data_IF_862385828395
#
_entry.id   IF_862385828395
#
_cell.length_a   1.000
_cell.length_b   1.000
_cell.length_c   1.000
_cell.angle_alpha   90.00
_cell.angle_beta   90.00
_cell.angle_gamma   90.00
#
_symmetry.space_group_name_H-M   'P 1'
#
loop_
_entity.id
_entity.type
_entity.pdbx_description
1 polymer ?
#
# COMPACT_ATOMS: atom_id res chain seq x y z
N UNK A 1 -56.13 -18.78 47.54
CA UNK A 1 -55.01 -17.96 46.68
C UNK A 1 -53.72 -19.10 46.74
N UNK A 2 -53.85 -18.98 45.43
CA UNK A 2 -52.33 -19.86 44.91
C UNK A 2 -52.70 -20.21 43.86
N UNK A 3 -52.00 -20.02 42.46
CA UNK A 3 -50.80 -19.09 42.06
C UNK A 3 -50.84 -19.10 40.48
N UNK A 4 -50.79 -18.37 39.86
CA UNK A 4 -51.01 -18.23 38.70
C UNK A 4 -49.71 -18.22 38.54
N UNK A 5 -49.11 -19.53 38.15
CA UNK A 5 -47.37 -19.68 37.70
C UNK A 5 -47.71 -20.26 36.04
N UNK A 6 -47.74 -19.00 35.28
CA UNK A 6 -47.96 -18.70 34.13
C UNK A 6 -46.40 -19.77 33.62
N UNK A 7 -46.19 -21.05 32.87
CA UNK A 7 -45.31 -21.44 32.43
C UNK A 7 -44.94 -21.01 30.99
N UNK A 8 -44.54 -19.37 30.75
CA UNK A 8 -44.16 -18.90 29.97
C UNK A 8 -43.07 -19.95 29.29
N UNK A 9 -43.35 -20.74 28.54
CA UNK A 9 -43.00 -20.90 27.14
C UNK A 9 -42.05 -19.77 26.73
N UNK A 10 -40.53 -20.26 26.91
CA UNK A 10 -39.76 -19.00 26.54
C UNK A 10 -40.21 -18.45 25.17
N UNK A 11 -40.38 -17.51 24.99
CA UNK A 11 -40.69 -17.05 23.44
C UNK A 11 -39.66 -16.66 22.90
N UNK A 12 -39.86 -17.12 21.49
CA UNK A 12 -38.43 -17.07 20.45
C UNK A 12 -38.23 -15.82 20.25
N UNK A 13 -38.14 -14.72 20.62
CA UNK A 13 -38.63 -13.37 20.42
C UNK A 13 -37.35 -12.80 19.00
N UNK A 14 -36.40 -13.97 18.84
CA UNK A 14 -35.43 -14.02 17.87
C UNK A 14 -36.07 -14.18 16.85
N UNK A 15 -36.55 -15.36 16.56
CA UNK A 15 -37.16 -15.84 15.36
C UNK A 15 -38.62 -15.04 15.09
N UNK A 16 -39.19 -13.89 15.59
CA UNK A 16 -39.87 -13.35 15.53
C UNK A 16 -39.75 -12.19 14.33
N UNK A 17 -38.66 -11.56 14.51
CA UNK A 17 -38.22 -10.75 13.73
C UNK A 17 -38.50 -10.31 12.42
N UNK A 18 -38.49 -9.60 11.54
CA UNK A 18 -38.52 -9.40 10.64
C UNK A 18 -37.56 -9.96 9.38
N UNK A 19 -37.65 -10.72 8.89
CA UNK A 19 -36.42 -10.64 7.74
C UNK A 19 -35.32 -9.78 7.81
N UNK A 20 -35.72 -8.30 6.89
CA UNK A 20 -34.71 -7.44 7.19
C UNK A 20 -33.40 -7.05 7.78
N UNK A 21 -34.26 -7.24 9.57
CA UNK A 21 -33.16 -7.38 11.09
C UNK A 21 -32.17 -8.65 10.73
N UNK A 22 -33.24 -9.66 10.61
CA UNK A 22 -32.41 -10.86 10.28
C UNK A 22 -31.11 -10.85 9.21
N UNK A 23 -31.42 -10.08 8.44
CA UNK A 23 -30.64 -9.99 7.49
C UNK A 23 -28.93 -9.08 7.82
N UNK A 24 -29.71 -8.28 8.83
CA UNK A 24 -28.91 -7.19 8.89
C UNK A 24 -28.06 -7.78 10.02
N UNK A 25 -28.63 -8.41 10.99
CA UNK A 25 -27.83 -9.27 12.08
C UNK A 25 -26.91 -10.28 11.25
N UNK A 26 -27.21 -11.40 11.02
CA UNK A 26 -26.37 -12.32 9.63
C UNK A 26 -24.96 -11.53 8.90
N UNK A 27 -25.50 -10.10 8.34
CA UNK A 27 -24.46 -9.22 7.42
C UNK A 27 -23.48 -8.64 8.42
N UNK A 28 -24.12 -8.61 9.98
CA UNK A 28 -22.89 -7.89 10.78
C UNK A 28 -22.19 -9.21 11.64
N UNK A 29 -22.35 -10.43 11.07
CA UNK A 29 -21.45 -11.79 11.88
C UNK A 29 -20.33 -11.92 10.73
N UNK A 30 -20.61 -11.19 9.55
CA UNK A 30 -19.24 -11.14 8.25
C UNK A 30 -18.94 -12.52 7.99
N UNK A 31 -19.61 -13.81 8.10
CA UNK A 31 -18.81 -14.27 7.39
C UNK A 31 -20.34 -15.29 7.70
N UNK A 32 -20.41 -15.68 5.99
CA UNK A 32 -21.43 -16.72 5.85
C UNK A 32 -21.66 -18.16 6.11
N UNK A 33 -20.54 -18.83 6.69
CA UNK A 33 -20.74 -20.26 7.84
C UNK A 33 -21.37 -19.64 9.13
N UNK A 34 -20.64 -18.94 9.89
CA UNK A 34 -21.71 -18.23 10.92
C UNK A 34 -23.02 -17.70 10.71
N UNK A 35 -23.24 -17.51 9.35
CA UNK A 35 -24.62 -16.91 9.01
C UNK A 35 -25.70 -18.27 9.21
N UNK A 36 -24.76 -19.26 8.47
CA UNK A 36 -25.43 -20.46 8.15
C UNK A 36 -25.36 -21.37 9.43
N UNK A 37 -24.10 -21.44 9.99
CA UNK A 37 -24.75 -22.11 11.48
C UNK A 37 -25.50 -21.56 12.94
N UNK A 38 -26.07 -20.10 11.89
CA UNK A 38 -27.53 -19.61 12.97
C UNK A 38 -28.51 -20.33 12.78
N UNK A 39 -28.79 -21.28 11.36
CA UNK A 39 -29.63 -21.65 11.35
C UNK A 39 -30.15 -23.00 12.42
N UNK A 40 -29.59 -23.55 13.12
CA UNK A 40 -29.45 -24.34 14.49
C UNK A 40 -30.43 -23.59 15.35
N UNK A 41 -30.34 -22.12 15.69
CA UNK A 41 -31.46 -21.34 16.24
C UNK A 41 -32.50 -21.24 16.33
N UNK A 42 -33.02 -21.30 14.58
CA UNK A 42 -34.41 -21.59 14.41
C UNK A 42 -34.51 -21.90 13.13
N UNK A 43 -35.44 -22.52 12.01
CA UNK A 43 -35.89 -23.14 11.45
C UNK A 43 -35.90 -21.74 10.06
N UNK A 44 -36.17 -20.26 10.94
CA UNK A 44 -36.85 -19.61 9.57
C UNK A 44 -35.84 -18.98 9.03
N UNK A 45 -34.30 -18.71 10.25
CA UNK A 45 -33.37 -18.52 10.02
C UNK A 45 -31.64 -19.28 9.01
N UNK A 46 -32.44 -20.66 8.89
CA UNK A 46 -31.93 -21.49 7.43
C UNK A 46 -32.05 -21.41 6.16
N UNK A 47 -33.66 -19.72 6.21
CA UNK A 47 -33.94 -19.49 4.73
C UNK A 47 -33.40 -18.33 4.83
N UNK A 48 -32.98 -17.58 5.61
CA UNK A 48 -32.78 -15.89 5.37
C UNK A 48 -31.33 -15.93 4.94
N UNK A 49 -30.00 -17.09 5.49
CA UNK A 49 -28.85 -16.31 4.90
C UNK A 49 -28.66 -16.92 3.66
N UNK A 50 -29.58 -18.01 2.93
CA UNK A 50 -29.11 -18.09 1.83
C UNK A 50 -29.11 -16.76 0.72
N UNK A 51 -30.08 -15.82 1.29
CA UNK A 51 -30.32 -14.64 0.30
C UNK A 51 -29.23 -13.23 0.79
N UNK A 52 -28.56 -13.79 1.52
CA UNK A 52 -27.40 -12.64 1.60
C UNK A 52 -26.70 -12.28 0.44
N UNK A 53 -26.76 -11.17 0.58
CA UNK A 53 -26.36 -10.19 -0.62
C UNK A 53 -24.45 -10.14 -0.55
N UNK A 54 -24.39 -11.04 0.51
CA UNK A 54 -22.79 -10.39 0.66
C UNK A 54 -22.23 -12.12 1.39
N UNK A 55 -20.63 -12.59 0.43
CA UNK A 55 -20.72 -13.86 1.29
C UNK A 55 -18.97 -13.75 1.79
N UNK A 56 -18.99 -13.76 2.53
CA UNK A 56 -17.95 -13.52 3.28
C UNK A 56 -17.10 -14.80 3.69
N UNK A 57 -16.19 -15.41 3.31
CA UNK A 57 -15.20 -16.64 3.42
C UNK A 57 -13.47 -16.25 4.07
N UNK A 58 -13.78 -16.45 5.16
CA UNK A 58 -11.67 -16.00 5.56
C UNK A 58 -11.43 -17.11 6.23
N UNK A 59 -10.24 -17.91 5.98
CA UNK A 59 -9.81 -18.85 6.30
C UNK A 59 -9.40 -18.72 8.09
N UNK A 60 -8.75 -17.60 7.87
CA UNK A 60 -8.12 -16.63 8.90
C UNK A 60 -9.26 -16.66 10.22
N UNK A 61 -10.66 -16.87 9.87
CA UNK A 61 -11.84 -16.53 10.98
C UNK A 61 -12.45 -18.23 11.72
N UNK A 62 -10.99 -19.08 10.53
CA UNK A 62 -11.60 -20.48 11.32
C UNK A 62 -10.99 -21.26 12.35
N UNK A 63 -11.29 -22.37 12.96
CA UNK A 63 -10.19 -22.90 13.76
C UNK A 63 -9.31 -23.67 13.25
N UNK A 64 -8.03 -23.72 13.24
CA UNK A 64 -6.73 -24.32 12.85
C UNK A 64 -7.33 -25.43 12.06
N UNK A 65 -8.00 -26.62 12.79
CA UNK A 65 -8.29 -27.74 12.51
C UNK A 65 -9.51 -27.83 11.49
N UNK A 66 -9.97 -26.82 11.67
CA UNK A 66 -10.82 -26.56 10.03
C UNK A 66 -10.80 -25.88 8.72
N UNK A 67 -9.35 -25.74 8.79
CA UNK A 67 -8.74 -24.96 7.56
C UNK A 67 -9.25 -26.02 6.67
N UNK A 68 -8.46 -27.72 6.67
CA UNK A 68 -8.02 -28.47 5.93
C UNK A 68 -9.80 -28.49 5.10
N UNK A 69 -10.49 -28.51 5.54
CA UNK A 69 -12.16 -28.44 5.01
C UNK A 69 -12.64 -27.26 4.60
N UNK A 70 -11.98 -26.18 4.69
CA UNK A 70 -12.49 -25.08 3.91
C UNK A 70 -12.86 -24.63 2.58
N UNK A 71 -12.33 -24.97 2.05
CA UNK A 71 -12.72 -25.47 0.18
C UNK A 71 -13.75 -26.11 0.22
N UNK A 72 -13.92 -27.30 0.58
CA UNK A 72 -15.61 -27.61 1.36
C UNK A 72 -16.29 -26.80 1.56
N UNK A 73 -16.38 -26.09 2.49
CA UNK A 73 -17.19 -25.16 2.53
C UNK A 73 -17.60 -23.77 2.18
N UNK A 74 -16.42 -23.70 1.44
CA UNK A 74 -16.72 -22.45 0.14
C UNK A 74 -17.97 -22.75 -0.90
N UNK A 75 -17.13 -24.36 -1.39
CA UNK A 75 -18.55 -25.00 -2.12
C UNK A 75 -19.91 -25.32 -1.50
N UNK A 76 -19.84 -25.20 -0.24
CA UNK A 76 -21.00 -25.25 -0.09
C UNK A 76 -21.80 -24.25 0.72
N UNK A 77 -21.30 -23.26 0.70
CA UNK A 77 -21.52 -21.83 0.98
C UNK A 77 -22.04 -21.23 -0.50
N UNK A 78 -21.25 -21.66 -1.47
CA UNK A 78 -21.49 -21.18 -2.69
C UNK A 78 -22.67 -22.00 -3.30
N UNK A 79 -22.77 -23.00 -3.41
CA UNK A 79 -23.96 -24.30 -3.55
C UNK A 79 -25.56 -23.40 -2.70
N UNK A 80 -25.07 -23.10 -1.60
CA UNK A 80 -26.79 -22.86 -0.82
C UNK A 80 -26.57 -21.38 -1.34
N UNK A 81 -25.63 -20.69 -2.10
CA UNK A 81 -26.72 -19.47 -2.23
C UNK A 81 -27.42 -19.23 -2.68
N UNK A 82 -28.81 -18.69 -2.31
CA UNK A 82 -29.89 -18.52 -3.43
C UNK A 82 -30.18 -17.02 -4.02
N UNK A 83 -29.03 -15.88 -3.60
CA UNK A 83 -29.52 -14.62 -4.06
C UNK A 83 -28.82 -14.48 -5.41
N UNK A 84 -30.35 -13.36 -6.12
CA UNK A 84 -30.11 -13.82 -7.27
C UNK A 84 -28.70 -12.79 -8.01
N UNK A 85 -28.51 -11.81 -7.10
CA UNK A 85 -27.22 -10.90 -7.65
C UNK A 85 -26.31 -10.67 -5.73
N UNK A 86 -25.52 -11.30 -6.18
CA UNK A 86 -24.21 -10.75 -4.91
C UNK A 86 -23.55 -9.17 -4.81
N UNK A 87 -23.76 -8.61 -4.29
CA UNK A 87 -22.96 -7.16 -3.84
C UNK A 87 -21.78 -7.30 -3.63
N UNK A 88 -21.48 -8.10 -2.80
CA UNK A 88 -19.97 -8.93 -2.68
C UNK A 88 -19.76 -10.02 -2.17
N UNK A 89 -18.19 -11.24 -3.00
CA UNK A 89 -18.33 -12.01 -2.35
C UNK A 89 -16.72 -11.98 -2.49
N UNK A 90 -16.15 -12.61 -1.42
CA UNK A 90 -15.11 -12.45 -0.91
C UNK A 90 -14.56 -14.50 -0.38
N UNK A 91 -13.79 -14.48 -0.76
CA UNK A 91 -12.65 -15.90 -0.50
C UNK A 91 -11.38 -15.67 -0.41
N UNK A 92 -10.75 -15.83 0.56
CA UNK A 92 -9.76 -15.65 1.00
C UNK A 92 -9.04 -16.73 1.65
N UNK A 93 -8.30 -17.52 1.22
CA UNK A 93 -7.36 -18.78 1.77
C UNK A 93 -6.20 -18.26 2.04
N UNK A 94 -5.64 -17.10 2.34
CA UNK A 94 -4.24 -16.61 2.87
C UNK A 94 -3.89 -17.71 4.08
N UNK A 95 -2.66 -17.83 4.14
CA UNK A 95 -2.11 -19.35 4.43
C UNK A 95 -1.28 -19.24 5.27
N UNK A 96 -1.38 -19.35 6.32
CA UNK A 96 -1.22 -20.15 7.79
C UNK A 96 -0.67 -21.35 7.82
N UNK A 97 -1.08 -22.40 6.80
CA UNK A 97 -1.42 -23.65 6.75
C UNK A 97 -0.95 -24.22 5.28
N UNK A 98 -0.77 -25.53 5.03
CA UNK A 98 -0.15 -26.14 3.73
C UNK A 98 -1.65 -26.60 2.62
N UNK A 99 -2.32 -25.50 3.08
CA UNK A 99 -3.77 -25.52 2.27
C UNK A 99 -3.53 -25.96 0.55
N UNK A 100 -3.47 -26.89 -0.13
CA UNK A 100 -3.23 -27.16 -1.33
C UNK A 100 -5.26 -26.83 -2.28
N UNK A 101 -5.46 -25.78 -3.53
CA UNK A 101 -6.32 -25.83 -4.14
C UNK A 101 -6.57 -26.16 -5.42
N UNK A 102 -6.71 -26.78 -6.09
CA UNK A 102 -6.44 -26.98 -7.45
C UNK A 102 -7.27 -26.35 -8.25
N UNK A 103 -6.60 -25.58 -9.62
CA UNK A 103 -6.96 -25.13 -10.48
C UNK A 103 -8.79 -25.35 -11.01
N UNK A 104 -9.11 -26.82 -10.90
CA UNK A 104 -10.20 -27.05 -11.35
C UNK A 104 -11.50 -26.92 -10.39
N UNK A 105 -11.15 -26.71 -9.49
CA UNK A 105 -12.04 -26.36 -7.91
C UNK A 105 -11.91 -24.65 -7.50
N UNK A 106 -11.42 -24.07 -8.38
CA UNK A 106 -11.40 -22.76 -8.64
C UNK A 106 -12.27 -22.50 -9.39
N UNK A 107 -12.27 -22.90 -10.95
CA UNK A 107 -12.71 -22.38 -12.02
C UNK A 107 -14.48 -22.19 -11.30
N UNK A 108 -15.20 -23.34 -11.12
CA UNK A 108 -16.25 -23.48 -10.18
C UNK A 108 -16.80 -22.17 -9.50
N UNK A 109 -15.85 -21.79 -8.51
CA UNK A 109 -16.21 -20.63 -7.79
C UNK A 109 -16.23 -19.26 -8.99
N UNK A 110 -15.01 -19.31 -9.66
CA UNK A 110 -15.44 -18.08 -10.61
C UNK A 110 -16.50 -17.80 -11.37
N UNK A 111 -17.21 -18.96 -12.18
CA UNK A 111 -17.86 -19.31 -12.73
C UNK A 111 -19.04 -19.05 -11.95
N UNK A 112 -19.76 -19.16 -10.74
CA UNK A 112 -20.43 -18.89 -9.84
C UNK A 112 -20.41 -17.24 -9.57
N UNK A 113 -19.42 -16.15 -9.34
CA UNK A 113 -18.99 -15.10 -9.52
C UNK A 113 -19.06 -14.22 -10.13
N UNK A 114 -19.03 -14.63 -11.94
CA UNK A 114 -19.28 -14.07 -12.89
C UNK A 114 -20.70 -14.14 -12.83
N UNK A 115 -21.39 -14.99 -13.10
CA UNK A 115 -23.27 -14.94 -12.99
C UNK A 115 -23.37 -14.25 -12.29
N UNK A 116 -23.14 -13.70 -10.47
CA UNK A 116 -23.73 -13.73 -9.72
C UNK A 116 -23.47 -11.75 -9.02
N UNK A 117 -22.40 -11.90 -9.41
CA UNK A 117 -21.21 -11.21 -8.97
C UNK A 117 -21.29 -9.14 -9.49
N UNK A 118 -22.05 -8.32 -8.86
CA UNK A 118 -22.62 -7.35 -9.16
C UNK A 118 -22.11 -5.93 -8.40
N UNK A 119 -21.00 -6.19 -7.85
CA UNK A 119 -20.32 -5.27 -6.89
C UNK A 119 -18.61 -5.47 -6.85
N UNK A 120 -18.48 -6.64 -5.90
CA UNK A 120 -16.87 -6.76 -5.88
C UNK A 120 -16.71 -7.80 -5.39
N UNK A 121 -15.49 -8.53 -6.13
CA UNK A 121 -15.12 -10.00 -6.42
C UNK A 121 -13.36 -9.81 -5.58
N UNK A 122 -13.09 -10.48 -4.47
CA UNK A 122 -12.25 -10.73 -4.24
C UNK A 122 -11.92 -11.72 -3.78
N UNK A 123 -10.67 -12.50 -4.28
CA UNK A 123 -10.01 -14.06 -4.48
C UNK A 123 -8.36 -13.83 -3.58
N UNK A 124 -8.36 -14.70 -3.02
CA UNK A 124 -6.89 -15.03 -2.33
C UNK A 124 -6.54 -16.46 -2.23
N UNK A 125 -5.26 -16.70 -3.16
CA UNK A 125 -5.71 -18.68 -3.02
C UNK A 125 -4.15 -18.07 -2.22
N UNK A 126 -3.81 -19.64 -1.91
CA UNK A 126 -2.62 -20.06 -1.25
C UNK A 126 -1.46 -20.62 -1.91
N UNK A 127 -0.35 -20.36 -1.70
CA UNK A 127 1.01 -21.02 -1.89
C UNK A 127 1.03 -22.38 -2.42
N UNK A 128 1.09 -22.77 -3.70
CA UNK A 128 1.92 -24.24 -3.94
C UNK A 128 2.73 -24.32 -3.33
N UNK A 129 3.40 -24.74 -3.03
CA UNK A 129 4.11 -25.81 -2.52
C UNK A 129 5.20 -26.01 -4.22
N UNK A 130 6.45 -25.77 -4.46
CA UNK A 130 6.86 -26.60 -6.02
C UNK A 130 7.39 -27.47 -5.63
N UNK A 131 6.39 -28.81 -5.68
CA UNK A 131 6.94 -30.00 -5.57
C UNK A 131 6.82 -30.82 -7.09
N UNK A 132 7.02 -30.30 -8.31
CA UNK A 132 6.72 -31.15 -9.73
C UNK A 132 5.88 -30.81 -10.43
N UNK A 133 4.77 -30.60 -10.16
CA UNK A 133 3.18 -30.77 -10.42
C UNK A 133 3.22 -28.86 -11.33
N UNK A 134 2.67 -29.25 -12.44
CA UNK A 134 2.42 -28.06 -13.49
C UNK A 134 1.95 -26.91 -12.96
N UNK A 135 2.20 -26.00 -13.83
CA UNK A 135 1.57 -24.48 -14.08
C UNK A 135 -0.04 -24.17 -13.55
N UNK A 136 -0.64 -24.35 -12.67
CA UNK A 136 -1.98 -24.02 -12.46
C UNK A 136 -2.73 -23.00 -13.72
N UNK A 137 -2.79 -23.01 -14.46
CA UNK A 137 -4.12 -22.11 -15.25
C UNK A 137 -5.50 -21.83 -14.29
N UNK A 138 -5.29 -21.12 -14.30
CA UNK A 138 -6.64 -20.43 -13.67
C UNK A 138 -7.00 -19.02 -15.08
N UNK A 139 -8.28 -19.43 -15.34
CA UNK A 139 -9.33 -18.93 -16.25
C UNK A 139 -10.08 -17.52 -15.39
N UNK A 140 -9.82 -16.47 -15.23
CA UNK A 140 -10.64 -15.18 -14.74
C UNK A 140 -12.21 -15.29 -15.83
N UNK A 141 -12.69 -15.57 -15.61
CA UNK A 141 -14.10 -15.72 -16.75
C UNK A 141 -15.04 -14.20 -16.38
N UNK A 142 -15.95 -13.35 -17.13
CA UNK A 142 -16.09 -12.22 -17.40
C UNK A 142 -17.29 -11.53 -16.36
N UNK A 143 -17.00 -11.10 -15.34
CA UNK A 143 -17.96 -10.77 -14.20
C UNK A 143 -18.42 -9.22 -14.67
N UNK A 144 -19.46 -9.50 -15.31
CA UNK A 144 -20.26 -8.34 -16.38
C UNK A 144 -20.49 -7.31 -15.11
N UNK A 145 -21.07 -7.69 -13.96
CA UNK A 145 -21.73 -6.81 -13.05
C UNK A 145 -20.56 -6.24 -12.13
N UNK A 146 -19.35 -6.88 -12.35
CA UNK A 146 -18.46 -6.77 -11.33
C UNK A 146 -17.54 -5.29 -11.52
N UNK A 147 -17.65 -4.38 -10.05
CA UNK A 147 -17.21 -2.94 -10.34
C UNK A 147 -15.74 -3.02 -9.75
N UNK A 148 -15.55 -3.90 -8.83
CA UNK A 148 -14.36 -4.64 -8.28
C UNK A 148 -13.59 -6.05 -8.72
N UNK A 149 -12.35 -5.91 -9.01
CA UNK A 149 -12.17 -7.65 -8.85
C UNK A 149 -10.65 -7.63 -8.26
N UNK A 150 -10.55 -7.90 -7.15
CA UNK A 150 -9.08 -7.89 -6.46
C UNK A 150 -8.66 -9.96 -6.84
N UNK A 151 -7.87 -10.03 -7.56
CA UNK A 151 -6.89 -11.61 -7.20
C UNK A 151 -5.83 -11.58 -6.74
N UNK A 152 -5.62 -12.38 -5.40
CA UNK A 152 -4.23 -12.18 -4.97
C UNK A 152 -3.92 -13.44 -5.43
N UNK A 153 -2.74 -13.93 -6.55
CA UNK A 153 -2.22 -15.49 -6.52
C UNK A 153 -0.74 -15.57 -6.16
N UNK A 154 -0.54 -16.25 -5.03
CA UNK A 154 0.75 -16.55 -4.97
C UNK A 154 1.77 -17.46 -5.82
N UNK A 155 3.12 -17.17 -6.33
CA UNK A 155 3.78 -17.52 -7.16
C UNK A 155 3.61 -18.81 -8.34
N UNK A 156 2.91 -19.23 -7.86
CA UNK A 156 2.54 -20.43 -9.36
C UNK A 156 1.52 -20.81 -9.70
N UNK A 157 0.49 -19.55 -10.16
CA UNK A 157 -0.55 -19.51 -10.33
C UNK A 157 -0.45 -18.89 -11.78
N UNK A 158 -0.79 -19.34 -13.20
CA UNK A 158 -1.13 -18.46 -14.25
C UNK A 158 -2.13 -18.17 -14.63
N UNK A 159 -3.03 -16.79 -14.73
CA UNK A 159 -3.61 -16.23 -14.39
C UNK A 159 -4.04 -15.83 -16.18
N UNK A 160 -5.13 -16.58 -16.56
CA UNK A 160 -5.99 -16.10 -17.95
C UNK A 160 -6.68 -15.31 -18.06
N UNK A 161 -7.47 -14.52 -18.55
CA UNK A 161 -8.58 -13.64 -18.58
C UNK A 161 -9.02 -14.15 -19.90
N UNK A 162 -10.39 -14.29 -20.23
CA UNK A 162 -11.25 -14.44 -21.00
C UNK A 162 -11.24 -13.21 -22.08
N UNK A 163 -11.30 -13.42 -23.72
CA UNK A 163 -11.66 -12.66 -24.24
C UNK A 163 -12.66 -11.25 -24.26
N UNK A 164 -13.58 -11.16 -23.05
CA UNK A 164 -14.73 -10.44 -23.17
C UNK A 164 -14.76 -9.12 -22.77
N UNK A 165 -15.55 -8.57 -22.79
CA UNK A 165 -15.73 -6.99 -22.29
C UNK A 165 -16.44 -7.31 -21.02
N UNK A 166 -15.77 -6.06 -19.60
CA UNK A 166 -16.09 -6.03 -18.44
C UNK A 166 -17.00 -4.53 -18.21
N UNK A 167 -17.81 -5.02 -18.55
CA UNK A 167 -18.32 -3.26 -18.61
C UNK A 167 -18.36 -2.64 -17.75
N UNK A 168 -18.97 -2.84 -16.37
CA UNK A 168 -18.84 -2.25 -15.10
C UNK A 168 -17.52 -1.96 -14.29
N UNK A 169 -15.89 -2.29 -14.56
CA UNK A 169 -15.08 -3.01 -14.04
C UNK A 169 -14.05 -1.51 -13.96
N UNK A 170 -14.30 -0.55 -12.58
CA UNK A 170 -13.86 0.53 -12.71
C UNK A 170 -12.63 0.11 -11.82
N UNK A 171 -12.17 -0.90 -11.12
CA UNK A 171 -10.84 -1.61 -10.32
C UNK A 171 -10.59 -2.49 -10.37
N UNK A 172 -9.29 -3.18 -10.82
CA UNK A 172 -8.91 -4.07 -10.72
C UNK A 172 -7.10 -3.97 -10.14
N UNK A 173 -7.18 -5.32 -9.20
CA UNK A 173 -6.15 -5.41 -8.73
C UNK A 173 -5.84 -7.11 -8.81
N UNK A 174 -4.51 -6.86 -9.24
CA UNK A 174 -3.94 -8.26 -9.87
C UNK A 174 -2.51 -8.60 -8.76
N UNK A 175 -2.66 -9.49 -8.04
CA UNK A 175 -0.96 -9.13 -7.15
C UNK A 175 -0.59 -10.53 -6.86
N UNK A 176 1.00 -10.79 -7.43
CA UNK A 176 1.39 -12.67 -7.32
C UNK A 176 1.14 -13.11 -8.86
N UNK A 177 1.85 -13.73 -9.04
CA UNK A 177 1.32 -15.20 -10.22
C UNK A 177 2.15 -14.45 -11.67
N UNK A 178 1.75 -15.35 -12.39
CA UNK A 178 2.36 -15.06 -13.57
C UNK A 178 1.11 -14.74 -14.69
N UNK A 179 0.99 -13.96 -15.75
CA UNK A 179 0.53 -13.67 -16.80
C UNK A 179 0.72 -13.05 -18.13
N UNK A 180 0.17 -13.84 -19.30
CA UNK A 180 0.88 -13.36 -20.96
C UNK A 180 0.83 -11.89 -20.33
N UNK A 181 1.59 -10.91 -20.87
CA UNK A 181 1.79 -9.29 -21.32
C UNK A 181 1.03 -9.27 -22.62
N UNK A 182 0.54 -9.70 -23.76
CA UNK A 182 -0.29 -9.48 -24.62
C UNK A 182 -1.60 -10.11 -24.21
N UNK A 183 -2.06 -10.42 -23.56
CA UNK A 183 -3.27 -10.70 -22.97
C UNK A 183 -3.43 -9.43 -22.09
N UNK A 184 -2.46 -9.08 -21.47
CA UNK A 184 -2.53 -8.02 -20.20
C UNK A 184 -3.04 -6.87 -21.32
N UNK A 185 -2.10 -6.45 -22.36
CA UNK A 185 -2.29 -5.40 -23.00
C UNK A 185 -3.83 -4.96 -23.94
N UNK A 186 -4.68 -6.33 -23.78
CA UNK A 186 -5.85 -6.34 -24.31
C UNK A 186 -6.74 -6.10 -23.56
N UNK A 187 -6.22 -6.41 -22.31
CA UNK A 187 -7.50 -6.75 -20.91
C UNK A 187 -8.02 -5.30 -20.84
N UNK A 188 -6.67 -4.05 -21.07
CA UNK A 188 -6.91 -2.57 -20.38
C UNK A 188 -6.75 -1.92 -21.72
N UNK A 189 -6.76 -2.19 -22.71
CA UNK A 189 -6.92 -1.65 -24.12
C UNK A 189 -8.19 -1.98 -24.77
N UNK A 190 -8.87 -2.95 -24.77
CA UNK A 190 -9.92 -3.33 -25.21
C UNK A 190 -11.12 -3.78 -24.65
N UNK A 191 -10.98 -4.39 -23.86
CA UNK A 191 -11.69 -5.45 -22.76
C UNK A 191 -12.04 -4.30 -21.15
N UNK A 192 -11.77 -3.00 -20.72
CA UNK A 192 -12.19 -2.92 -19.33
C UNK A 192 -12.26 -0.91 -19.62
N UNK A 193 -14.01 -0.83 -20.16
CA UNK A 193 -13.72 0.54 -20.87
C UNK A 193 -13.99 1.73 -19.72
N UNK A 194 -14.89 1.60 -18.56
CA UNK A 194 -14.44 2.39 -17.16
C UNK A 194 -13.49 2.06 -16.38
N UNK A 195 -12.50 1.54 -16.51
CA UNK A 195 -11.37 0.94 -15.57
C UNK A 195 -10.72 2.15 -15.11
N UNK A 196 -10.77 2.60 -13.89
CA UNK A 196 -9.98 3.94 -13.09
C UNK A 196 -9.01 3.81 -12.71
N UNK A 197 -9.29 2.50 -11.80
CA UNK A 197 -7.80 2.11 -11.36
C UNK A 197 -7.26 0.79 -11.56
N UNK A 198 -5.67 0.78 -11.83
CA UNK A 198 -5.64 -0.89 -12.02
C UNK A 198 -3.91 -0.59 -11.17
N UNK A 199 -4.20 -1.91 -10.37
CA UNK A 199 -2.80 -2.36 -9.42
C UNK A 199 -2.11 -3.72 -9.86
N UNK A 200 -1.08 -3.69 -10.41
CA UNK A 200 -0.28 -5.15 -11.02
C UNK A 200 0.67 -5.48 -10.37
N UNK A 201 0.61 -6.42 -9.75
CA UNK A 201 1.76 -7.17 -9.19
C UNK A 201 2.61 -8.41 -9.59
N UNK A 202 2.47 -8.49 -10.73
CA UNK A 202 3.20 -10.00 -11.75
C UNK A 202 4.36 -10.25 -12.32
N UNK A 203 4.12 -11.61 -12.43
CA UNK A 203 5.52 -11.87 -13.61
C UNK A 203 5.25 -12.17 -14.57
N UNK A 204 5.40 -11.08 -15.91
CA UNK A 204 5.41 -11.76 -17.09
C UNK A 204 5.93 -12.70 -17.80
N UNK A 205 5.20 -13.58 -17.92
CA UNK A 205 5.67 -15.06 -18.53
C UNK A 205 6.64 -14.98 -19.41
N UNK A 206 7.20 -14.12 -20.61
CA UNK A 206 8.36 -13.99 -21.23
C UNK A 206 8.57 -12.25 -20.81
N UNK A 207 9.51 -12.31 -21.44
CA UNK A 207 10.39 -10.93 -21.31
C UNK A 207 9.51 -9.55 -22.66
N UNK A 208 8.67 -9.07 -22.46
CA UNK A 208 7.65 -8.79 -23.36
C UNK A 208 7.34 -7.21 -23.32
N UNK A 209 6.39 -6.63 -24.47
CA UNK A 209 6.35 -5.23 -24.39
C UNK A 209 4.96 -5.32 -23.69
N UNK A 210 4.66 -4.27 -23.01
CA UNK A 210 2.89 -3.89 -22.44
C UNK A 210 2.43 -2.30 -23.00
N UNK A 211 1.48 -2.31 -23.32
CA UNK A 211 0.39 -1.43 -23.91
C UNK A 211 -0.77 -0.96 -23.17
N UNK A 212 -0.43 0.30 -22.04
CA UNK A 212 -1.68 0.60 -21.81
C UNK A 212 -2.36 1.80 -22.42
N UNK A 213 -2.88 1.65 -23.18
CA UNK A 213 -4.64 2.45 -23.80
C UNK A 213 -5.80 2.88 -23.16
N UNK A 214 -5.68 3.56 -22.50
CA UNK A 214 -6.96 4.24 -21.71
C UNK A 214 -7.76 5.76 -21.44
N UNK A 215 -8.38 5.87 -21.91
CA UNK A 215 -9.25 7.24 -21.71
C UNK A 215 -9.69 7.22 -20.29
N UNK A 216 -10.36 6.47 -19.60
CA UNK A 216 -10.75 6.35 -18.17
C UNK A 216 -10.10 6.55 -16.87
N UNK A 217 -8.87 5.54 -17.37
CA UNK A 217 -7.67 5.37 -16.23
C UNK A 217 -7.35 6.39 -14.88
N UNK A 218 -7.18 6.74 -13.95
CA UNK A 218 -6.55 7.29 -13.19
C UNK A 218 -5.95 7.19 -12.18
N UNK A 219 -5.90 5.96 -11.52
CA UNK A 219 -4.57 5.18 -11.16
C UNK A 219 -3.94 4.39 -11.59
N UNK A 220 -2.79 3.98 -12.11
CA UNK A 220 -1.86 3.29 -12.00
C UNK A 220 -0.72 2.65 -11.03
N UNK A 221 -0.55 1.38 -10.81
CA UNK A 221 -0.12 1.06 -10.19
C UNK A 221 0.81 -0.47 -10.85
N UNK A 222 2.03 -0.19 -11.70
CA UNK A 222 2.52 -1.52 -12.62
C UNK A 222 3.86 -1.75 -11.86
N UNK A 223 3.75 -2.89 -11.30
CA UNK A 223 4.96 -3.77 -11.11
C UNK A 223 5.42 -4.87 -11.19
N UNK A 224 5.99 -5.16 -12.42
CA UNK A 224 5.70 -6.20 -12.98
C UNK A 224 7.14 -6.61 -13.63
N UNK A 225 8.00 -8.26 -13.47
CA UNK A 225 8.65 -8.47 -13.85
C UNK A 225 8.50 -9.09 -15.17
N UNK A 226 10.47 -8.60 -15.90
CA UNK A 226 10.10 -9.29 -17.44
C UNK A 226 9.51 -8.20 -18.33
N UNK A 227 9.62 -6.41 -17.48
CA UNK A 227 8.61 -6.04 -18.88
C UNK A 227 9.73 -4.99 -19.55
N UNK A 228 9.81 -5.58 -20.73
CA UNK A 228 10.88 -4.65 -21.62
C UNK A 228 10.90 -3.11 -21.89
N UNK A 229 9.09 -3.21 -22.26
CA UNK A 229 8.86 -1.99 -22.26
C UNK A 229 7.74 -2.05 -22.29
N UNK A 230 7.41 -0.57 -21.35
CA UNK A 230 5.98 -0.08 -21.03
C UNK A 230 5.06 1.35 -21.69
N UNK A 231 4.43 1.24 -22.62
CA UNK A 231 3.89 2.41 -23.19
C UNK A 231 2.88 2.42 -22.67
N UNK A 232 2.41 3.72 -21.72
CA UNK A 232 0.99 4.50 -21.58
C UNK A 232 0.70 5.66 -22.18
N UNK A 233 -0.52 5.01 -22.76
CA UNK A 233 -1.20 6.51 -23.45
C UNK A 233 -2.71 6.58 -22.42
N UNK A 234 -2.75 7.90 -21.73
CA UNK A 234 -4.00 7.67 -20.37
C UNK A 234 -4.07 9.13 -20.25
N UNK A 235 -4.84 10.09 -21.31
CA UNK A 235 -4.81 11.21 -20.90
C UNK A 235 -5.41 12.00 -19.24
N UNK A 236 -6.27 10.36 -19.40
CA UNK A 236 -7.12 10.91 -17.77
C UNK A 236 -6.41 10.39 -16.63
N UNK A 237 -4.88 10.08 -16.19
CA UNK A 237 -4.10 9.51 -15.26
C UNK A 237 -3.53 10.73 -14.79
N UNK A 238 -4.07 10.38 -13.41
CA UNK A 238 -3.62 10.89 -12.05
C UNK A 238 -2.26 10.84 -11.30
N UNK A 239 -2.26 9.40 -11.63
CA UNK A 239 -1.07 8.30 -10.68
C UNK A 239 -0.75 7.24 -11.24
N UNK A 240 0.50 7.71 -10.93
CA UNK A 240 1.13 5.97 -11.31
C UNK A 240 2.74 5.85 -10.75
N UNK A 241 2.51 4.63 -10.33
CA UNK A 241 3.49 3.98 -9.97
C UNK A 241 4.33 2.89 -11.01
N UNK A 242 5.56 3.07 -11.00
CA UNK A 242 6.63 2.33 -11.93
C UNK A 242 7.48 1.47 -10.74
N UNK A 243 7.72 0.26 -11.19
CA UNK A 243 8.88 -0.38 -10.74
C UNK A 243 9.11 -1.83 -11.67
N UNK A 244 10.31 -1.57 -11.72
CA UNK A 244 11.29 -3.06 -12.39
C UNK A 244 10.73 -2.94 -13.84
N UNK A 245 10.68 -2.00 -14.68
CA UNK A 245 10.56 -1.26 -16.29
C UNK A 245 12.01 -0.80 -16.57
N UNK A 246 12.16 -1.66 -18.33
CA UNK A 246 14.01 -1.42 -18.68
C UNK A 246 13.38 0.11 -19.68
N UNK A 247 12.42 -0.01 -20.49
CA UNK A 247 12.15 1.15 -21.38
C UNK A 247 10.41 1.32 -21.02
N UNK A 248 10.05 2.99 -20.55
CA UNK A 248 8.93 2.99 -20.64
C UNK A 248 8.85 4.13 -21.54
N UNK A 249 7.05 4.61 -22.09
CA UNK A 249 6.65 6.06 -22.48
C UNK A 249 5.53 6.12 -22.06
N UNK A 250 5.54 7.28 -21.60
CA UNK A 250 4.40 7.85 -21.07
C UNK A 250 3.57 9.20 -21.13
N UNK A 251 2.65 8.87 -21.80
CA UNK A 251 1.86 10.48 -22.21
C UNK A 251 0.25 9.89 -21.16
N UNK A 252 0.63 10.90 -20.18
CA UNK A 252 -0.18 11.61 -18.99
C UNK A 252 -0.14 12.30 -18.44
N UNK A 253 -0.67 13.55 -19.77
CA UNK A 253 -0.80 15.24 -19.33
C UNK A 253 -1.80 15.52 -17.55
N UNK A 254 -2.51 14.69 -17.33
CA UNK A 254 -2.83 15.22 -15.98
C UNK A 254 -2.08 14.29 -14.78
N UNK A 255 -0.92 13.77 -15.02
CA UNK A 255 -0.22 12.99 -14.36
C UNK A 255 0.28 13.87 -13.00
N UNK A 256 -0.36 13.89 -11.54
CA UNK A 256 -0.19 14.69 -10.49
C UNK A 256 0.44 13.90 -9.42
N UNK A 257 0.82 12.33 -9.75
CA UNK A 257 1.59 11.66 -8.57
C UNK A 257 1.89 10.79 -9.32
N UNK A 258 3.60 10.98 -8.70
CA UNK A 258 4.25 9.82 -9.28
C UNK A 258 5.19 8.90 -8.95
N UNK A 259 5.16 8.05 -8.09
CA UNK A 259 6.21 6.62 -7.71
C UNK A 259 6.81 6.25 -8.75
N UNK A 260 8.20 6.13 -8.31
CA UNK A 260 9.63 5.44 -8.77
C UNK A 260 10.50 4.62 -8.54
N UNK A 261 9.92 3.44 -8.69
CA UNK A 261 10.99 2.49 -7.47
C UNK A 261 11.83 2.05 -8.80
N UNK A 262 13.26 2.00 -8.40
CA UNK A 262 14.09 1.50 -9.34
C UNK A 262 14.49 2.49 -10.55
N UNK A 263 15.94 1.85 -11.32
CA UNK A 263 16.80 3.03 -12.16
C UNK A 263 16.15 3.59 -13.45
N UNK A 264 16.62 4.84 -13.34
CA UNK A 264 15.50 5.82 -14.57
C UNK A 264 16.70 6.05 -15.45
N UNK A 265 16.95 5.75 -16.39
CA UNK A 265 17.63 6.56 -17.59
C UNK A 265 16.76 7.43 -18.77
N UNK A 266 17.10 8.86 -18.90
CA UNK A 266 16.15 9.51 -19.52
C UNK A 266 15.97 9.26 -21.00
N UNK A 267 16.78 8.26 -21.64
CA UNK A 267 16.86 7.49 -23.05
C UNK A 267 15.75 6.32 -23.27
N UNK A 268 16.27 5.64 -21.85
CA UNK A 268 14.76 4.62 -21.87
C UNK A 268 13.06 5.03 -21.21
N UNK A 269 13.54 6.06 -21.07
CA UNK A 269 12.35 6.80 -19.69
C UNK A 269 11.78 7.63 -20.02
N UNK A 270 10.86 7.62 -21.08
CA UNK A 270 10.36 9.27 -21.84
C UNK A 270 8.65 9.68 -21.13
N UNK A 271 8.42 10.73 -21.19
CA UNK A 271 7.14 11.37 -20.52
C UNK A 271 7.41 12.38 -21.76
N UNK A 272 6.69 12.91 -22.82
CA UNK A 272 6.40 13.63 -23.81
C UNK A 272 5.46 14.60 -23.65
N UNK A 273 4.44 14.71 -22.63
CA UNK A 273 3.29 14.82 -22.27
C UNK A 273 2.80 15.62 -21.13
N UNK A 274 3.80 14.92 -19.72
CA UNK A 274 3.33 15.17 -18.94
C UNK A 274 4.51 16.50 -18.74
N UNK A 275 3.92 17.64 -17.98
CA UNK A 275 3.93 18.59 -17.36
C UNK A 275 5.61 18.77 -16.22
N UNK A 276 6.48 19.33 -16.14
CA UNK A 276 7.62 19.95 -15.61
C UNK A 276 7.28 20.31 -13.93
N UNK A 277 5.77 20.36 -13.55
CA UNK A 277 5.38 21.18 -12.30
C UNK A 277 4.70 19.67 -11.75
N UNK A 278 4.75 18.90 -10.62
CA UNK A 278 3.69 17.61 -10.58
C UNK A 278 3.46 17.94 -8.64
N UNK A 279 2.63 17.19 -8.35
CA UNK A 279 1.90 17.52 -6.81
C UNK A 279 2.88 16.37 -6.02
N UNK A 280 3.34 15.46 -6.48
CA UNK A 280 4.18 13.97 -5.48
C UNK A 280 4.71 14.17 -6.13
N UNK A 281 5.97 13.08 -6.01
CA UNK A 281 6.97 12.67 -6.45
C UNK A 281 7.39 11.81 -5.13
N UNK A 282 7.39 10.86 -5.62
CA UNK A 282 8.39 9.28 -4.56
C UNK A 282 9.45 8.73 -5.54
N UNK A 283 10.37 8.71 -5.01
CA UNK A 283 11.36 7.88 -5.62
C UNK A 283 12.28 7.18 -4.40
N UNK A 284 12.71 6.24 -4.63
CA UNK A 284 13.86 5.02 -3.83
C UNK A 284 15.57 5.65 -4.35
N UNK A 285 15.77 6.38 -3.37
CA UNK A 285 17.45 6.50 -3.74
C UNK A 285 18.30 5.43 -4.74
N UNK A 286 18.25 5.13 -5.73
CA UNK A 286 19.77 4.82 -6.40
C UNK A 286 20.28 5.67 -6.69
N UNK A 287 21.07 4.95 -8.12
CA UNK A 287 22.36 5.89 -8.77
C UNK A 287 21.66 7.09 -10.02
N UNK A 288 19.89 6.64 -10.16
CA UNK A 288 19.32 7.25 -10.92
C UNK A 288 18.27 8.12 -10.64
N UNK A 289 18.31 8.05 -9.28
CA UNK A 289 16.85 8.97 -8.88
C UNK A 289 17.24 10.72 -9.05
N UNK A 290 18.72 11.41 -9.08
CA UNK A 290 18.56 12.31 -9.32
C UNK A 290 18.20 12.87 -10.57
N UNK A 291 18.61 12.29 -11.72
CA UNK A 291 18.23 12.20 -13.18
C UNK A 291 16.69 12.41 -12.93
N UNK A 292 15.57 11.40 -12.68
CA UNK A 292 14.34 11.95 -12.71
C UNK A 292 13.45 12.97 -12.04
N UNK A 293 14.36 13.77 -11.14
CA UNK A 293 14.07 14.75 -10.02
C UNK A 293 14.29 15.99 -11.00
N UNK A 294 15.51 16.42 -11.74
CA UNK A 294 15.74 17.29 -12.51
C UNK A 294 14.65 16.88 -13.85
N UNK A 295 13.85 16.09 -14.11
CA UNK A 295 12.69 16.68 -14.84
C UNK A 295 11.49 17.62 -14.47
N UNK A 296 11.77 17.47 -13.03
CA UNK A 296 10.62 18.74 -12.67
C UNK A 296 11.37 19.52 -11.64
N UNK A 297 10.67 21.07 -12.46
CA UNK A 297 10.88 22.45 -11.72
C UNK A 297 10.29 22.51 -10.45
N UNK A 298 9.09 22.34 -10.29
CA UNK A 298 8.29 21.95 -8.69
C UNK A 298 7.58 20.99 -8.68
N UNK A 299 7.65 20.10 -7.43
CA UNK A 299 7.12 19.49 -6.54
C UNK A 299 6.99 19.86 -5.62
N UNK A 300 5.22 19.71 -5.17
CA UNK A 300 4.42 20.19 -4.06
C UNK A 300 5.23 19.31 -3.15
N UNK A 301 4.86 17.98 -2.88
CA UNK A 301 5.60 16.92 -1.74
C UNK A 301 6.54 16.03 -3.01
N UNK A 302 8.34 16.44 -2.04
CA UNK A 302 9.01 15.56 -2.73
C UNK A 302 9.46 13.95 -1.71
N UNK A 303 8.99 13.27 -1.89
CA UNK A 303 9.88 11.69 -1.13
C UNK A 303 10.37 11.20 -1.34
N UNK A 304 11.73 10.60 -0.58
CA UNK A 304 12.45 10.02 -0.32
C UNK A 304 12.43 8.87 0.16
N UNK A 305 13.19 7.77 -0.21
CA UNK A 305 13.28 6.38 0.32
C UNK A 305 14.86 6.21 0.24
N UNK A 306 15.61 6.72 1.62
CA UNK A 306 17.10 6.28 1.40
C UNK A 306 17.29 4.55 2.29
N UNK A 307 17.83 4.20 1.63
CA UNK A 307 18.83 2.90 1.22
C UNK A 307 20.33 3.13 1.15
N UNK A 308 21.11 3.30 2.23
CA UNK A 308 22.93 3.42 1.93
C UNK A 308 23.14 2.47 2.32
N UNK A 309 23.50 1.43 1.56
CA UNK A 309 23.64 -0.28 1.53
C UNK A 309 25.32 -0.14 1.20
N UNK A 310 25.93 0.31 0.94
CA UNK A 310 27.64 0.25 0.38
C UNK A 310 28.35 0.94 1.12
N UNK A 311 28.09 1.21 2.54
CA UNK A 311 28.83 1.72 3.47
C UNK A 311 29.21 2.88 2.88
N UNK A 312 31.22 3.10 2.85
CA UNK A 312 31.44 4.29 2.41
C UNK A 312 31.33 5.00 0.89
N UNK A 313 31.64 3.75 0.11
CA UNK A 313 31.26 4.11 -0.93
C UNK A 313 29.64 4.35 -1.45
N UNK A 314 28.55 4.26 -0.88
CA UNK A 314 27.66 4.15 -0.88
C UNK A 314 27.13 5.66 -0.57
N UNK A 315 27.88 5.94 0.45
CA UNK A 315 27.72 7.74 1.36
C UNK A 315 28.23 8.59 0.23
N UNK A 316 29.51 8.23 -0.45
CA UNK A 316 30.25 8.97 -1.71
C UNK A 316 29.01 8.94 -2.60
N UNK A 317 28.37 7.81 -3.51
CA UNK A 317 27.34 8.26 -4.77
C UNK A 317 26.18 8.91 -4.17
N UNK A 318 25.85 8.98 -2.34
CA UNK A 318 25.00 9.76 -2.15
C UNK A 318 24.83 10.87 -1.97
N UNK A 319 26.37 11.59 -1.79
CA UNK A 319 27.03 12.42 -1.77
C UNK A 319 26.55 13.42 -2.90
N UNK A 320 27.47 12.69 -4.03
CA UNK A 320 27.68 13.19 -5.67
C UNK A 320 26.26 13.42 -6.31
N UNK A 321 25.00 12.53 -5.83
CA UNK A 321 23.78 12.37 -6.18
C UNK A 321 22.77 13.89 -5.70
N UNK A 322 23.26 13.88 -4.56
CA UNK A 322 22.97 15.64 -3.81
C UNK A 322 23.54 16.79 -4.26
N UNK A 323 24.95 16.65 -5.04
CA UNK A 323 25.24 17.73 -5.01
C UNK A 323 24.47 18.44 -6.55
N UNK A 324 23.74 17.49 -7.69
CA UNK A 324 22.41 17.87 -8.27
C UNK A 324 21.85 18.57 -7.92
N UNK A 325 21.38 19.83 -8.34
CA UNK A 325 20.22 20.46 -7.84
C UNK A 325 18.89 19.94 -7.78
N UNK A 326 17.92 19.42 -6.68
CA UNK A 326 16.74 19.09 -6.90
C UNK A 326 15.85 19.89 -7.24
N UNK A 327 14.83 19.60 -7.37
CA UNK A 327 13.02 20.52 -7.50
C UNK A 327 13.30 21.28 -6.37
N UNK A 328 12.40 22.45 -6.72
CA UNK A 328 11.59 22.95 -5.72
C UNK A 328 10.48 22.34 -5.45
N UNK A 329 10.65 22.62 -3.60
CA UNK A 329 9.82 21.78 -3.05
C UNK A 329 9.09 22.25 -1.85
N UNK A 330 7.82 22.25 -1.61
CA UNK A 330 7.40 22.88 -0.13
C UNK A 330 7.25 21.97 0.72
N UNK A 331 7.57 20.67 0.74
CA UNK A 331 7.11 19.64 1.61
C UNK A 331 8.54 18.34 0.81
N UNK A 332 9.64 17.99 1.83
CA UNK A 332 10.36 17.13 1.94
C UNK A 332 10.24 15.69 2.41
N UNK A 333 9.78 14.61 2.31
CA UNK A 333 9.68 13.08 3.02
C UNK A 333 10.53 12.60 3.02
N UNK A 334 11.37 12.22 3.89
CA UNK A 334 12.71 11.46 3.94
C UNK A 334 11.92 9.70 4.87
N UNK A 335 12.17 8.99 4.31
CA UNK A 335 11.44 7.54 4.57
C UNK A 335 13.29 7.34 4.63
N UNK A 336 13.78 6.49 5.55
CA UNK A 336 14.97 6.43 6.44
C UNK A 336 15.38 5.19 6.45
N UNK A 337 15.92 3.84 5.41
CA UNK A 337 15.94 2.38 6.39
C UNK A 337 17.23 3.01 7.30
N UNK A 338 17.26 2.70 8.26
CA UNK A 338 18.47 2.85 9.18
C UNK A 338 19.17 2.07 8.89
N UNK A 339 20.89 2.14 8.46
CA UNK A 339 22.14 1.80 8.21
C UNK A 339 23.30 1.88 9.03
N UNK A 340 24.84 1.99 9.11
CA UNK A 340 25.52 2.60 9.74
C UNK A 340 25.71 3.53 9.92
N UNK A 341 25.22 4.51 8.81
CA UNK A 341 25.78 5.62 8.70
C UNK A 341 24.87 7.00 9.53
N UNK A 342 25.18 8.21 10.02
CA UNK A 342 24.31 9.32 11.33
C UNK A 342 23.64 9.85 10.30
N UNK A 343 22.01 9.59 11.50
CA UNK A 343 21.12 10.58 10.19
C UNK A 343 21.57 11.86 10.60
N UNK A 344 22.18 12.93 11.30
CA UNK A 344 22.21 14.30 10.86
C UNK A 344 22.71 15.02 10.02
N UNK A 345 23.98 14.11 9.40
CA UNK A 345 24.87 14.43 8.37
C UNK A 345 24.35 14.21 6.86
N UNK A 346 23.33 13.12 6.69
CA UNK A 346 22.69 12.58 5.87
C UNK A 346 20.86 13.59 5.57
N UNK A 347 20.36 13.76 6.33
CA UNK A 347 19.54 15.23 6.19
C UNK A 347 19.81 16.29 6.23
N UNK A 348 21.15 16.98 6.74
CA UNK A 348 21.60 18.08 6.21
C UNK A 348 22.04 18.34 5.31
N UNK A 349 22.55 17.40 4.60
CA UNK A 349 22.88 17.58 2.89
C UNK A 349 21.64 17.31 1.92
N UNK A 350 20.71 16.93 2.31
CA UNK A 350 19.27 17.29 1.61
C UNK A 350 18.98 18.55 1.96
N UNK A 351 19.05 19.28 2.99
CA UNK A 351 18.70 20.34 3.09
C UNK A 351 19.65 21.45 2.89
N UNK A 352 20.86 21.47 2.81
CA UNK A 352 21.80 22.73 2.29
C UNK A 352 21.13 23.61 0.86
N UNK A 353 21.19 24.26 1.39
CA UNK A 353 20.69 25.57 -0.13
C UNK A 353 21.25 25.58 -1.50
N UNK A 354 22.15 25.02 -1.93
CA UNK A 354 22.43 23.74 -3.11
C UNK A 354 21.35 22.97 -3.41
N UNK A 355 20.90 22.39 -2.70
CA UNK A 355 20.06 21.28 -2.71
C UNK A 355 18.48 21.63 -2.62
N UNK A 356 17.79 22.91 -1.65
CA UNK A 356 16.92 23.06 -0.79
C UNK A 356 16.21 24.03 -0.80
N UNK A 357 16.04 25.26 -1.53
CA UNK A 357 16.05 26.32 -1.29
C UNK A 357 14.70 26.61 -0.50
N UNK A 358 13.64 25.71 -1.21
CA UNK A 358 11.91 26.54 -0.80
C UNK A 358 11.67 25.16 0.17
N UNK A 359 12.03 24.18 0.68
CA UNK A 359 11.72 23.19 1.70
C UNK A 359 11.15 24.37 2.65
N UNK A 360 9.61 24.04 3.41
CA UNK A 360 9.03 24.91 4.41
C UNK A 360 8.84 23.77 5.44
N UNK A 361 8.56 22.44 4.72
CA UNK A 361 8.39 21.60 5.86
C UNK A 361 8.86 20.06 5.51
N UNK A 362 9.70 19.11 6.76
CA UNK A 362 10.52 18.00 6.48
C UNK A 362 9.62 17.01 7.12
N UNK A 363 9.13 15.53 6.70
CA UNK A 363 8.93 15.04 7.40
C UNK A 363 10.04 13.46 7.28
N UNK A 364 10.42 12.88 8.21
CA UNK A 364 11.09 12.33 8.76
C UNK A 364 10.70 10.34 9.14
N UNK A 365 10.16 9.91 8.30
CA UNK A 365 10.13 8.57 8.93
C UNK A 365 11.70 7.81 9.60
N UNK A 366 11.97 6.85 10.88
CA UNK A 366 13.02 6.06 10.82
C UNK A 366 12.85 4.68 10.75
N UNK A 367 13.05 3.87 9.74
CA UNK A 367 13.12 2.15 10.30
C UNK A 367 14.26 1.94 10.87
N UNK A 368 14.22 1.31 11.76
CA UNK A 368 15.34 0.77 12.94
C UNK A 368 15.42 -1.25 12.59
N UNK A 369 17.01 -1.10 12.31
CA UNK A 369 17.33 -2.05 12.12
C UNK A 369 18.92 -2.29 12.76
N UNK A 370 19.11 -3.50 12.93
CA UNK A 370 20.32 -4.07 13.79
C UNK A 370 21.50 -3.23 13.39
N UNK A 371 22.63 -2.52 14.24
CA UNK A 371 24.07 -1.67 13.95
C UNK A 371 24.87 -3.06 14.20
N UNK A 372 25.65 -2.85 12.60
CA UNK A 372 27.24 -2.32 13.13
C UNK A 372 27.96 -0.70 12.99
N UNK A 373 28.58 0.00 14.00
CA UNK A 373 28.74 1.22 13.84
C UNK A 373 29.64 1.41 12.66
N UNK A 374 29.39 2.87 12.43
CA UNK A 374 29.91 3.56 10.98
C UNK A 374 31.52 3.41 11.05
N UNK A 375 32.38 3.13 10.18
CA UNK A 375 33.65 3.51 10.42
C UNK A 375 34.03 4.85 10.58
N UNK A 376 34.69 4.93 11.47
CA UNK A 376 35.39 6.37 11.54
C UNK A 376 35.58 7.27 10.51
N UNK A 377 36.45 6.68 9.62
CA UNK A 377 37.46 7.12 7.98
C UNK A 377 35.58 7.39 7.12
N UNK A 378 34.48 7.24 7.54
CA UNK A 378 33.31 7.43 6.61
C UNK A 378 32.89 9.02 6.70
N UNK A 379 32.99 9.91 5.29
CA UNK A 379 32.71 11.17 5.27
C UNK A 379 31.86 11.77 5.99
N UNK A 380 30.60 10.52 6.61
CA UNK A 380 29.11 10.70 7.37
C UNK A 380 30.00 11.28 9.12
N UNK A 381 30.82 10.89 9.65
CA UNK A 381 31.52 10.99 11.03
C UNK A 381 32.59 12.22 10.75
N UNK A 382 32.98 12.97 9.57
CA UNK A 382 33.56 14.41 9.53
C UNK A 382 32.53 15.37 10.44
N UNK A 383 33.69 16.31 10.93
CA UNK A 383 32.76 17.52 11.45
C UNK A 383 32.24 18.38 10.03
N UNK A 384 32.92 18.67 9.07
CA UNK A 384 32.28 18.90 8.39
C UNK A 384 30.82 18.54 7.42
N UNK A 385 30.62 17.45 7.69
CA UNK A 385 29.44 16.78 7.34
C UNK A 385 28.65 17.40 8.50
N UNK A 386 28.95 17.47 9.66
CA UNK A 386 27.79 17.99 10.73
C UNK A 386 27.92 19.34 10.88
N UNK A 387 29.06 20.54 10.52
CA UNK A 387 28.83 21.28 10.27
C UNK A 387 27.90 22.65 9.91
N UNK A 388 27.27 23.14 9.90
CA UNK A 388 25.87 24.07 9.55
C UNK A 388 26.19 25.15 9.87
N UNK A 389 26.09 26.03 8.42
CA UNK A 389 25.96 27.65 8.41
C UNK A 389 24.31 28.05 8.83
N UNK A 390 24.09 29.35 9.38
CA UNK A 390 22.95 29.50 9.67
C UNK A 390 22.17 29.92 8.79
N UNK A 391 22.53 30.11 7.53
CA UNK A 391 22.05 30.68 5.85
C UNK A 391 21.63 29.29 5.20
N UNK A 392 21.68 28.19 6.15
CA UNK A 392 21.50 26.63 5.39
C UNK A 392 19.63 26.45 5.21
N UNK A 393 19.10 26.85 6.54
CA UNK A 393 17.64 25.78 6.45
C UNK A 393 16.71 27.88 6.47
N UNK A 394 16.88 28.62 6.23
CA UNK A 394 16.05 29.95 6.28
C UNK A 394 14.98 29.94 5.85
N UNK A 395 13.74 28.69 5.19
CA UNK A 395 13.09 28.41 4.49
C UNK A 395 11.95 27.62 5.45
N UNK A 396 12.79 27.01 6.64
CA UNK A 396 12.22 25.93 6.59
C UNK A 396 11.41 25.97 8.41
N UNK A 397 10.26 25.35 8.24
CA UNK A 397 9.06 25.98 9.50
C UNK A 397 8.45 24.95 9.95
N UNK A 398 8.69 23.75 9.53
CA UNK A 398 7.69 22.59 10.59
C UNK A 398 9.03 20.93 10.17
N UNK A 399 9.54 21.15 11.06
CA UNK A 399 9.71 19.50 11.37
C UNK A 399 9.27 18.45 11.76
N UNK A 400 8.58 16.98 11.45
CA UNK A 400 8.06 16.13 11.56
C UNK A 400 8.56 14.73 11.83
N UNK A 401 8.88 13.93 12.77
CA UNK A 401 9.94 12.41 13.29
C UNK A 401 9.01 11.67 13.79
N UNK A 402 8.65 10.71 12.55
CA UNK A 402 8.02 9.38 13.28
C UNK A 402 8.56 8.52 13.47
N UNK A 403 8.31 7.94 14.70
CA UNK A 403 9.06 6.34 15.15
C UNK A 403 10.40 7.11 15.74
N UNK A 404 10.44 7.84 16.62
CA UNK A 404 11.86 7.89 17.36
C UNK A 404 11.93 7.15 18.50
N UNK A 405 12.93 6.43 18.67
CA UNK A 405 12.97 5.59 19.28
C UNK A 405 14.11 6.05 20.91
N UNK A 406 14.68 7.26 20.51
CA UNK A 406 15.71 7.63 21.64
C UNK A 406 17.24 7.20 21.61
N UNK A 407 17.51 7.18 20.58
CA UNK A 407 19.12 7.19 19.58
C UNK A 407 19.63 8.14 20.03
N UNK A 408 20.98 8.04 20.49
CA UNK A 408 22.08 8.83 20.52
C UNK A 408 22.38 10.01 19.03
N UNK A 409 22.10 9.40 17.56
CA UNK A 409 21.60 10.06 16.58
C UNK A 409 20.49 11.19 16.67
N UNK A 410 19.81 10.12 16.98
CA UNK A 410 18.56 10.82 16.80
C UNK A 410 17.87 12.36 18.03
N UNK A 411 18.71 11.91 18.52
CA UNK A 411 19.00 13.44 19.94
C UNK A 411 19.42 14.60 19.10
N UNK A 412 21.16 13.82 18.52
CA UNK A 412 21.67 14.61 18.18
C UNK A 412 21.43 15.46 16.99
N UNK A 413 20.46 14.54 16.06
CA UNK A 413 19.96 15.35 15.07
C UNK A 413 18.54 16.81 15.41
N UNK A 414 17.83 16.13 16.93
CA UNK A 414 17.00 17.10 17.41
C UNK A 414 18.03 18.65 17.94
N UNK A 415 18.96 17.82 18.57
CA UNK A 415 20.07 19.26 19.05
C UNK A 415 20.01 20.11 17.49
N UNK A 416 20.87 19.44 16.84
CA UNK A 416 21.13 19.81 15.55
C UNK A 416 19.96 21.29 15.54
N UNK A 417 18.66 20.98 15.25
CA UNK A 417 17.98 21.31 14.94
C UNK A 417 17.29 22.55 15.85
N UNK A 418 17.95 22.60 16.88
CA UNK A 418 17.33 23.85 17.78
C UNK A 418 18.93 24.65 17.81
N UNK A 419 19.94 24.03 17.37
CA UNK A 419 20.98 25.18 17.31
C UNK A 419 20.71 26.06 16.10
N UNK A 420 20.09 25.51 15.07
CA UNK A 420 19.91 26.41 13.38
C UNK A 420 19.16 27.69 13.68
N UNK A 421 19.62 28.67 13.13
CA UNK A 421 18.71 30.10 13.15
C UNK A 421 16.90 30.23 13.44
N UNK A 422 16.77 30.50 14.45
CA UNK A 422 15.43 30.71 15.38
C UNK A 422 14.35 31.72 15.05
N UNK A 423 14.86 32.20 13.66
CA UNK A 423 13.44 32.61 12.95
C UNK A 423 12.51 32.03 11.80
N UNK A 424 12.79 30.98 11.64
CA UNK A 424 12.29 29.94 10.89
C UNK A 424 11.55 29.11 11.10
N UNK A 425 12.42 27.92 11.58
CA UNK A 425 11.91 27.24 13.10
C UNK A 425 10.43 27.35 13.69
N UNK A 426 9.07 27.08 13.20
CA UNK A 426 8.39 27.21 13.93
C UNK A 426 7.59 25.84 14.73
N UNK A 427 7.79 25.14 14.56
CA UNK A 427 7.37 23.46 14.57
C UNK A 427 7.82 22.56 14.68
N UNK A 428 7.83 21.75 15.54
CA UNK A 428 8.55 20.13 15.74
C UNK A 428 7.15 19.69 16.10
N UNK A 429 7.10 18.32 15.29
CA UNK A 429 6.22 17.45 15.61
C UNK A 429 6.78 16.08 16.13
N UNK A 430 6.52 14.85 16.88
CA UNK A 430 6.82 13.90 17.22
C UNK A 430 5.64 12.68 17.13
N UNK A 431 5.72 12.05 16.21
CA UNK A 431 4.77 10.64 15.96
C UNK A 431 4.87 9.83 16.44
N UNK A 432 4.87 8.90 17.28
CA UNK A 432 4.92 7.65 17.81
C UNK A 432 3.84 6.69 17.03
N UNK A 433 4.03 5.41 16.81
CA UNK A 433 3.75 4.50 16.27
C UNK A 433 2.83 3.27 17.14
N UNK A 434 3.33 3.44 18.71
CA UNK A 434 2.89 2.69 19.49
C UNK A 434 2.58 3.46 21.30
N UNK A 435 1.78 2.77 21.59
CA UNK A 435 0.70 3.57 22.86
C UNK A 435 2.06 4.16 23.95
N UNK A 436 1.58 4.98 24.94
CA UNK A 436 2.52 5.86 25.79
C UNK A 436 3.56 4.00 26.56
N UNK A 437 4.17 4.39 26.54
CA UNK A 437 5.44 3.80 27.92
C UNK A 437 6.27 4.70 28.49
N UNK A 438 7.13 4.30 29.66
CA UNK A 438 7.64 5.31 30.64
C UNK A 438 8.82 5.57 29.94
N UNK A 439 9.36 4.92 28.76
CA UNK A 439 10.55 5.59 27.97
C UNK A 439 10.05 6.67 27.57
N UNK A 440 9.23 6.58 26.28
CA UNK A 440 8.45 7.51 25.86
C UNK A 440 8.29 8.71 26.60
N UNK A 441 7.93 9.24 27.50
CA UNK A 441 8.08 10.20 28.62
C UNK A 441 9.23 11.36 29.12
N UNK A 442 10.15 10.46 29.49
CA UNK A 442 11.56 10.37 29.40
C UNK A 442 12.17 10.89 27.92
N UNK A 443 11.91 10.46 26.49
CA UNK A 443 12.47 10.59 25.81
C UNK A 443 11.90 12.32 25.67
N UNK A 444 10.52 12.43 25.52
CA UNK A 444 9.08 13.63 25.38
C UNK A 444 9.88 14.75 26.16
N UNK A 445 10.59 14.23 26.82
CA UNK A 445 11.06 15.40 28.16
C UNK A 445 12.74 16.04 27.81
N UNK A 446 13.24 14.99 27.14
CA UNK A 446 14.43 15.28 27.10
C UNK A 446 14.44 16.18 25.25
N UNK A 447 13.61 15.67 24.62
CA UNK A 447 13.25 16.66 23.48
C UNK A 447 12.38 18.06 23.91
N UNK A 448 12.08 18.06 24.55
CA UNK A 448 11.33 19.05 25.13
C UNK A 448 12.42 20.62 25.58
N UNK A 449 13.80 19.51 26.44
CA UNK A 449 14.93 20.63 27.10
C UNK A 449 15.99 21.26 25.93
N UNK A 450 15.57 20.35 24.76
CA UNK A 450 16.54 20.37 23.84
C UNK A 450 16.03 21.87 23.11
N UNK A 451 14.79 21.91 22.97
CA UNK A 451 14.13 23.14 21.70
C UNK A 451 14.15 24.24 22.33
N UNK A 452 14.24 24.80 21.59
CA UNK A 452 14.11 26.69 21.88
C UNK A 452 12.97 27.08 22.34
N UNK A 453 12.08 28.06 23.44
CA UNK A 453 10.94 28.36 23.57
C UNK A 453 10.08 28.94 22.64
N UNK A 454 10.69 28.96 21.47
CA UNK A 454 9.65 29.95 20.58
C UNK A 454 9.34 28.73 19.13
N UNK A 455 9.50 27.37 19.60
CA UNK A 455 9.54 26.75 18.90
C UNK A 455 8.68 25.56 19.47
N UNK A 456 7.34 25.45 19.01
CA UNK A 456 5.97 24.73 19.20
C UNK A 456 6.48 23.14 19.00
N UNK A 457 6.68 22.67 20.23
CA UNK A 457 6.82 21.02 20.36
C UNK A 457 5.66 20.55 20.47
N UNK A 458 5.01 19.11 19.71
CA UNK A 458 3.51 18.65 19.72
C UNK A 458 4.19 17.07 19.32
N UNK A 459 3.33 16.40 20.33
CA UNK A 459 3.42 14.76 20.27
C UNK A 459 1.97 14.24 20.13
N UNK A 460 2.42 13.40 19.07
CA UNK A 460 0.76 12.43 18.94
C UNK A 460 1.35 11.20 18.61
N UNK A 461 0.05 10.22 19.17
CA UNK A 461 0.38 9.28 18.72
C UNK A 461 -0.91 8.63 17.72
N UNK A 462 -0.50 7.54 17.35
CA UNK A 462 -1.48 6.75 15.85
C UNK A 462 -1.90 5.82 16.22
N UNK A 463 -3.19 5.53 17.26
CA UNK A 463 -3.92 4.61 17.84
C UNK A 463 -4.10 3.54 17.02
N UNK A 464 -4.31 3.72 15.96
CA UNK A 464 -5.25 2.50 15.17
C UNK A 464 -3.81 2.62 13.28
N UNK A 465 -2.34 2.90 13.74
CA UNK A 465 -1.67 3.26 12.88
C UNK A 465 -1.33 4.14 12.03
N UNK A 466 -0.46 4.02 10.80
CA UNK A 466 -0.41 5.11 9.87
C UNK A 466 -1.10 5.52 9.54
N UNK A 467 -2.46 4.70 9.10
CA UNK A 467 -3.70 5.89 8.41
C UNK A 467 -4.81 5.85 9.41
N UNK A 468 -4.34 6.01 10.10
CA UNK A 468 -5.41 6.50 11.14
C UNK A 468 -5.61 7.32 11.69
N UNK A 469 -6.61 8.50 12.72
CA UNK A 469 -6.38 9.95 13.30
C UNK A 469 -5.28 9.46 14.18
N UNK A 470 -4.45 10.89 14.30
CA UNK A 470 -3.53 11.28 15.38
C UNK A 470 -4.29 11.80 16.26
N UNK A 471 -4.03 11.34 17.33
CA UNK A 471 -3.96 11.91 18.97
C UNK A 471 -2.70 12.53 19.32
N UNK A 472 -2.99 13.95 20.06
CA UNK A 472 -1.90 14.90 20.80
C UNK A 472 -1.97 14.44 22.04
N UNK A 473 -0.89 14.12 22.06
CA UNK A 473 -0.49 13.90 23.92
C UNK A 473 0.82 14.62 24.41
N UNK A 474 0.16 15.16 25.96
CA UNK A 474 1.42 16.21 26.37
C UNK A 474 1.40 17.93 25.60
#
# INVERSE_FOLDING_TARGET
MADDSRRRSGEDLISGLPDELLHAILARLRSARAAARTSVLSRRWRNVWPHLPEILLDVRLEAAAAAASFPDAVDGALAGCMAPALKRLRVSLSAEHDLRVPAGRVAPWLRFAAGRVVGELFLVLPLRRPHVEEEAGLELPVCRGARKVTVVLEAVWRLRIQPQLFPALTTLFIHCGTMDGGELSDLVCTRCPRLRNLSLFVTLVAVTSVTIRSDSLRSLCFRTTNTQRLEVVAPGLKKLSLDHCIQAHISAPKLSQLVWYGTYDRRNHQFPDVGRRIRELKIGMDSAAPSLMRRFDEVDVLGIKLCILQGIVGYQGFLNDMEKKLPKCKTLRVSLLRNHHGLAPIILHLLRPRSCNSTRKISLAVLHHPKDACPSSCPCCSEESRRFDDTDLGSLDEVEITSLKGFHEEFEFVELLSRCNARALKKLVINYMMPRTPETKEVCNKVRSMCRPNVKVEFYVFPDGPNGGRVRFG
#
